data_IF_511209100364
#
_entry.id   IF_511209100364
#
_cell.length_a   1.000
_cell.length_b   1.000
_cell.length_c   1.000
_cell.angle_alpha   90.00
_cell.angle_beta   90.00
_cell.angle_gamma   90.00
#
_symmetry.space_group_name_H-M   'P 1'
#
loop_
_entity.id
_entity.type
_entity.pdbx_description
1 polymer ?
#
# COMPACT_ATOMS: atom_id res chain seq x y z
N UNK A 1 35.80 -2.27 12.60
CA UNK A 1 35.81 -2.30 11.21
C UNK A 1 34.31 -1.41 10.60
N UNK A 2 34.58 -0.35 10.43
CA UNK A 2 33.93 0.45 9.47
C UNK A 2 32.83 -0.70 8.38
N UNK A 3 31.81 -1.03 8.44
CA UNK A 3 30.95 -2.24 7.69
C UNK A 3 30.65 -0.77 6.35
N UNK A 4 31.24 -1.07 4.90
CA UNK A 4 30.70 -0.28 4.22
C UNK A 4 29.00 -0.60 3.77
N UNK A 5 28.33 0.21 4.26
CA UNK A 5 27.12 -0.08 3.45
C UNK A 5 26.82 0.12 2.19
N UNK A 6 26.50 -0.69 1.15
CA UNK A 6 25.69 -0.96 -0.02
C UNK A 6 24.99 -1.39 -0.01
N UNK A 7 24.39 -1.48 -1.37
CA UNK A 7 22.69 -1.24 -1.81
C UNK A 7 22.11 -3.20 -1.44
N UNK A 8 23.42 -3.89 -1.97
CA UNK A 8 23.20 -5.45 -1.34
C UNK A 8 22.78 -5.79 -0.01
N UNK A 9 23.43 -5.11 1.37
CA UNK A 9 23.24 -5.14 2.36
C UNK A 9 21.83 -4.75 2.51
N UNK A 10 21.26 -3.26 1.64
CA UNK A 10 19.93 -2.66 2.14
C UNK A 10 18.94 -3.72 2.05
N UNK A 11 19.40 -4.14 0.51
CA UNK A 11 18.10 -4.93 0.17
C UNK A 11 18.20 -6.31 0.98
N UNK A 12 19.06 -6.71 1.12
CA UNK A 12 18.95 -7.87 2.40
C UNK A 12 17.92 -7.13 3.50
N UNK A 13 18.46 -6.21 4.06
CA UNK A 13 17.68 -6.04 5.43
C UNK A 13 16.57 -5.93 5.60
N UNK A 14 15.84 -5.51 3.88
CA UNK A 14 14.61 -5.09 3.63
C UNK A 14 13.69 -6.30 3.49
N UNK A 15 14.58 -7.54 3.22
CA UNK A 15 13.48 -8.63 3.43
C UNK A 15 13.51 -9.59 4.35
N UNK A 16 14.62 -9.31 5.56
CA UNK A 16 14.94 -9.79 6.36
C UNK A 16 14.02 -9.14 7.47
N UNK A 17 13.29 -7.71 7.29
CA UNK A 17 12.34 -7.23 8.23
C UNK A 17 11.46 -7.15 7.68
N UNK A 18 10.92 -7.56 5.98
CA UNK A 18 9.49 -7.71 5.68
C UNK A 18 8.93 -9.10 6.21
N UNK A 19 10.37 -10.14 6.13
CA UNK A 19 10.10 -11.58 6.77
C UNK A 19 9.79 -11.46 7.98
N UNK A 20 10.37 -11.24 8.88
CA UNK A 20 10.01 -11.43 10.14
C UNK A 20 8.68 -10.23 10.77
N UNK A 21 7.96 -9.55 9.80
CA UNK A 21 6.84 -8.88 9.92
C UNK A 21 5.80 -9.77 8.48
N UNK A 22 5.85 -11.04 8.52
CA UNK A 22 4.88 -11.49 7.71
C UNK A 22 4.12 -11.95 8.18
N UNK A 23 4.22 -12.30 9.26
CA UNK A 23 2.54 -12.66 9.97
C UNK A 23 1.90 -11.67 10.30
N UNK A 24 2.39 -10.40 10.84
CA UNK A 24 1.63 -9.32 11.09
C UNK A 24 0.58 -8.88 9.54
N UNK A 25 1.38 -9.04 8.12
CA UNK A 25 1.18 -8.31 6.94
C UNK A 25 -0.11 -9.83 6.85
N UNK A 26 0.21 -10.42 7.04
CA UNK A 26 -0.93 -11.98 7.03
C UNK A 26 -2.39 -11.30 7.95
N UNK A 27 -1.98 -11.05 9.10
CA UNK A 27 -3.45 -10.64 9.40
C UNK A 27 -3.62 -9.69 8.82
N UNK A 28 -2.90 -8.70 8.69
CA UNK A 28 -3.92 -7.84 7.99
C UNK A 28 -4.47 -7.92 6.98
N UNK A 29 -4.48 -8.87 6.28
CA UNK A 29 -4.97 -9.47 4.95
C UNK A 29 -6.35 -9.73 5.01
N UNK A 30 -6.44 -11.08 6.35
CA UNK A 30 -7.24 -11.71 7.09
C UNK A 30 -8.52 -10.51 7.73
N UNK A 31 -7.87 -9.41 8.14
CA UNK A 31 -8.82 -8.91 8.91
C UNK A 31 -9.72 -7.78 8.10
N UNK A 32 -9.63 -7.90 6.64
CA UNK A 32 -9.84 -6.84 5.65
C UNK A 32 -10.25 -7.81 4.70
N UNK A 33 -11.61 -6.88 3.63
CA UNK A 33 -12.29 -8.00 2.72
C UNK A 33 -11.77 -7.90 1.76
N UNK A 34 -11.88 -8.91 0.77
CA UNK A 34 -11.38 -9.04 -0.29
C UNK A 34 -11.15 -7.86 -1.60
N UNK A 35 -12.19 -6.85 -1.46
CA UNK A 35 -12.04 -5.15 -1.74
C UNK A 35 -11.46 -4.15 -1.35
N UNK A 36 -11.58 -4.30 -0.11
CA UNK A 36 -10.29 -3.39 0.71
C UNK A 36 -8.88 -4.09 0.41
N UNK A 37 -8.61 -5.04 0.16
CA UNK A 37 -7.10 -6.22 -0.31
C UNK A 37 -6.68 -5.45 -1.90
N UNK A 38 -7.67 -5.99 -2.18
CA UNK A 38 -7.48 -4.89 -3.62
C UNK A 38 -7.42 -3.11 -3.77
N UNK A 39 -8.07 -2.97 -3.46
CA UNK A 39 -7.91 -1.30 -3.32
C UNK A 39 -6.16 -1.24 -2.89
N UNK A 40 -6.41 -1.79 -1.69
CA UNK A 40 -4.90 -1.39 -1.04
C UNK A 40 -3.41 -1.85 -1.91
N UNK A 41 -4.11 -3.31 -2.31
CA UNK A 41 -2.60 -3.13 -3.74
C UNK A 41 -2.41 -2.71 -4.86
N UNK A 42 -3.77 -2.38 -5.13
CA UNK A 42 -3.76 -0.94 -6.31
C UNK A 42 -3.20 0.38 -5.96
N UNK A 43 -3.16 1.02 -4.61
CA UNK A 43 -2.07 1.77 -4.10
C UNK A 43 -1.38 1.38 -3.85
N UNK A 44 -0.79 0.38 -3.31
CA UNK A 44 1.09 0.11 -3.35
C UNK A 44 1.61 0.08 -5.12
N UNK A 45 0.95 -0.43 -5.52
CA UNK A 45 1.31 -0.18 -7.20
C UNK A 45 1.54 0.98 -7.40
N UNK A 46 0.40 1.76 -7.35
CA UNK A 46 0.47 2.95 -8.15
C UNK A 46 1.98 4.22 -7.18
N UNK A 47 1.74 3.89 -5.86
CA UNK A 47 3.02 4.60 -5.25
C UNK A 47 2.35 5.88 -4.44
N UNK A 48 2.20 6.39 -5.32
CA UNK A 48 1.57 7.85 -5.10
C UNK A 48 -0.15 8.11 -6.04
N UNK A 49 -1.10 7.76 -5.25
CA UNK A 49 -2.32 7.77 -5.73
C UNK A 49 -3.30 9.14 -5.41
N UNK A 50 -3.33 9.85 -6.78
CA UNK A 50 -4.15 11.42 -6.96
C UNK A 50 -5.31 11.20 -6.87
N UNK A 51 -5.81 10.50 -7.75
CA UNK A 51 -7.28 10.63 -8.85
C UNK A 51 -7.91 8.90 -8.45
N UNK A 52 -8.37 8.70 -7.04
CA UNK A 52 -8.89 7.40 -6.74
C UNK A 52 -9.91 7.22 -7.22
N UNK A 53 -10.50 7.95 -7.79
CA UNK A 53 -12.13 7.78 -8.32
C UNK A 53 -11.79 8.01 -10.00
N UNK A 54 -10.75 8.15 -10.29
CA UNK A 54 -10.45 8.39 -11.39
C UNK A 54 -11.10 7.20 -12.34
N UNK A 55 -12.50 7.37 -13.72
CA UNK A 55 -12.97 6.27 -14.48
C UNK A 55 -11.47 5.19 -14.68
N UNK A 56 -10.29 5.63 -15.29
CA UNK A 56 -9.18 4.94 -15.60
C UNK A 56 -8.20 4.07 -14.62
N UNK A 57 -8.55 4.73 -13.33
CA UNK A 57 -7.77 3.83 -12.29
C UNK A 57 -8.84 2.59 -12.19
N UNK A 58 -9.82 3.36 -11.94
CA UNK A 58 -11.35 2.15 -11.44
C UNK A 58 -11.23 0.65 -12.33
N UNK A 59 -10.90 1.45 -13.55
CA UNK A 59 -11.37 0.13 -14.40
C UNK A 59 -9.59 -0.76 -14.83
N UNK A 60 -8.76 0.35 -14.87
CA UNK A 60 -7.51 -0.58 -14.68
C UNK A 60 -7.14 -1.89 -13.38
N UNK A 61 -8.28 -1.64 -12.22
CA UNK A 61 -7.58 -2.41 -11.35
C UNK A 61 -8.70 -3.09 -10.89
N UNK A 62 -10.33 -2.87 -12.07
CA UNK A 62 -11.16 -3.67 -11.90
C UNK A 62 -11.91 -3.62 -10.30
N UNK A 63 -12.01 -1.87 -9.78
CA UNK A 63 -12.89 -2.17 -8.69
C UNK A 63 -13.86 -1.63 -8.35
N UNK A 64 -14.59 -2.13 -9.39
CA UNK A 64 -16.11 -1.49 -9.33
C UNK A 64 -16.69 -0.31 -9.68
N UNK A 65 -17.17 0.08 -8.87
CA UNK A 65 -17.80 1.52 -9.23
C UNK A 65 -17.07 2.79 -8.37
N UNK A 66 -17.00 4.20 -8.63
CA UNK A 66 -16.60 5.15 -7.76
C UNK A 66 -16.84 5.18 -6.06
N UNK A 67 -18.67 5.01 -5.77
CA UNK A 67 -18.75 4.99 -4.81
C UNK A 67 -18.65 3.77 -3.93
N UNK A 68 -18.09 2.56 -4.40
CA UNK A 68 -17.40 1.51 -3.44
C UNK A 68 -16.20 1.93 -3.47
N UNK A 69 -15.42 2.67 -4.09
CA UNK A 69 -13.82 2.83 -4.06
C UNK A 69 -13.82 4.23 -2.96
N UNK A 70 -14.76 4.99 -3.11
CA UNK A 70 -14.60 5.65 -1.83
C UNK A 70 -15.26 5.36 -0.26
N UNK A 71 -16.18 4.05 -0.34
CA UNK A 71 -16.30 3.35 0.64
C UNK A 71 -14.93 2.79 1.32
N UNK A 72 -14.47 1.98 0.51
CA UNK A 72 -13.26 1.04 0.92
C UNK A 72 -12.29 2.48 1.02
N UNK A 73 -12.03 3.28 0.53
CA UNK A 73 -10.95 4.28 0.50
C UNK A 73 -11.17 4.77 2.29
N UNK A 74 -12.43 5.19 2.79
CA UNK A 74 -12.97 5.57 3.91
C UNK A 74 -12.15 4.21 5.40
N UNK A 75 -12.65 2.88 5.05
CA UNK A 75 -12.38 2.08 5.36
C UNK A 75 -10.88 1.68 5.82
N UNK A 76 -10.47 2.20 4.76
CA UNK A 76 -8.41 1.70 4.65
C UNK A 76 -7.77 2.97 5.39
N UNK A 77 -8.15 3.81 5.11
CA UNK A 77 -7.91 5.46 6.03
C UNK A 77 -8.61 5.24 7.89
N UNK A 78 -9.66 4.93 8.17
CA UNK A 78 -10.03 4.31 9.41
C UNK A 78 -9.47 3.13 9.89
N UNK A 79 -8.65 2.25 9.24
CA UNK A 79 -7.78 1.07 9.84
C UNK A 79 -6.54 1.22 9.71
N UNK A 80 -5.76 2.80 9.23
CA UNK A 80 -4.53 3.15 8.95
C UNK A 80 -3.64 2.49 8.34
N UNK A 81 -4.32 1.36 7.46
CA UNK A 81 -3.55 0.96 6.02
C UNK A 81 -3.19 1.68 5.04
N UNK A 82 -3.73 2.94 4.70
CA UNK A 82 -3.28 4.05 3.78
C UNK A 82 -3.35 5.47 4.57
N UNK A 83 -2.83 6.41 4.19
CA UNK A 83 -2.92 7.98 4.79
C UNK A 83 -3.10 8.76 2.94
N UNK A 84 -3.84 9.80 3.60
CA UNK A 84 -3.67 11.08 1.97
C UNK A 84 -2.71 12.20 2.73
N UNK A 85 -2.06 12.21 2.14
CA UNK A 85 -1.06 13.39 2.02
C UNK A 85 -1.57 14.66 1.44
N UNK A 86 -1.62 15.29 2.46
CA UNK A 86 -2.55 16.93 1.82
C UNK A 86 -1.55 17.98 2.00
N UNK A 87 -0.41 17.60 2.58
CA UNK A 87 0.61 18.32 2.77
C UNK A 87 1.78 19.30 2.14
N UNK A 88 1.33 19.11 0.55
CA UNK A 88 1.74 19.09 -0.62
C UNK A 88 1.17 19.35 -1.91
N UNK A 89 1.58 20.31 -2.89
CA UNK A 89 1.39 20.35 -3.80
C UNK A 89 -0.28 19.75 -4.82
N UNK A 90 0.47 18.46 -4.64
CA UNK A 90 -0.33 17.33 -5.70
C UNK A 90 -0.74 16.10 -4.48
N UNK A 91 -1.73 16.55 -3.67
CA UNK A 91 -2.27 15.53 -2.68
C UNK A 91 -2.60 14.13 -3.31
N UNK A 92 -1.70 13.11 -2.51
CA UNK A 92 -2.15 11.68 -2.86
C UNK A 92 -2.72 10.33 -1.89
N UNK A 93 -2.94 9.42 -2.02
CA UNK A 93 -3.32 8.05 -1.09
C UNK A 93 -1.85 7.30 -1.73
N UNK A 94 -1.49 6.69 -0.22
CA UNK A 94 -0.13 5.90 -0.26
C UNK A 94 -0.37 4.99 0.97
N UNK A 95 0.21 3.71 0.91
CA UNK A 95 0.31 2.71 1.91
C UNK A 95 1.19 3.43 2.88
N UNK A 96 0.50 3.12 4.43
CA UNK A 96 1.09 3.64 5.52
C UNK A 96 2.52 2.80 5.85
N UNK A 97 2.48 1.92 5.92
CA UNK A 97 3.49 0.80 6.13
C UNK A 97 4.68 0.51 5.26
N UNK A 98 5.62 1.17 4.80
CA UNK A 98 6.97 0.94 3.85
C UNK A 98 7.09 -0.64 3.25
N UNK A 99 6.66 -1.59 4.27
CA UNK A 99 7.57 -2.92 4.00
C UNK A 99 6.28 -4.03 3.50
N UNK A 100 4.88 -2.87 4.00
CA UNK A 100 4.29 -3.80 3.31
C UNK A 100 3.72 -3.46 2.24
N UNK A 101 4.06 -2.28 1.86
CA UNK A 101 4.09 -1.60 0.36
C UNK A 101 5.13 -2.55 -0.46
N UNK A 102 6.09 -2.93 0.10
CA UNK A 102 7.51 -3.22 -0.46
C UNK A 102 7.07 -4.79 -0.73
N UNK A 103 6.24 -5.66 0.27
CA UNK A 103 6.13 -6.82 0.15
C UNK A 103 5.04 -7.52 -1.05
N UNK A 104 3.78 -6.31 -0.76
CA UNK A 104 2.68 -6.27 -1.86
C UNK A 104 3.51 -6.19 -3.42
N UNK A 105 4.39 -5.42 -3.80
CA UNK A 105 5.21 -4.74 -5.19
C UNK A 105 6.46 -5.55 -5.60
N UNK A 106 6.39 -6.46 -4.33
CA UNK A 106 7.69 -7.70 -4.95
C UNK A 106 7.78 -9.32 -4.47
N UNK A 107 6.10 -9.55 -4.19
CA UNK A 107 6.34 -10.92 -4.14
C UNK A 107 4.95 -11.19 -5.21
#
# INVERSE_FOLDING_TARGET
MNKKINAGIVFQTINEITTDNEAVYFQYRNLITTSQWNLLKAIAIEKKLAQPYAQNFIFKYNLGNSANVKRVIESLLEKELIYYNTAIENPYFEVSDKFLMYLITNK
#
